data_IF_381397473069
#
_entry.id   IF_381397473069
#
_cell.length_a   1.000
_cell.length_b   1.000
_cell.length_c   1.000
_cell.angle_alpha   90.00
_cell.angle_beta   90.00
_cell.angle_gamma   90.00
#
_symmetry.space_group_name_H-M   'P 1'
#
loop_
_entity.id
_entity.type
_entity.pdbx_description
1 polymer ?
#
# COMPACT_ATOMS: atom_id res chain seq x y z
N UNK A 1 49.56 -23.52 34.73
CA UNK A 1 48.99 -22.10 34.10
C UNK A 1 48.79 -22.31 32.89
N UNK A 2 47.06 -22.80 33.06
CA UNK A 2 46.74 -22.97 31.74
C UNK A 2 45.95 -21.89 31.21
N UNK A 3 46.65 -20.79 30.13
CA UNK A 3 45.74 -19.54 29.39
C UNK A 3 44.46 -20.40 29.02
N UNK A 4 43.32 -20.51 29.11
CA UNK A 4 42.03 -21.06 28.26
C UNK A 4 41.73 -19.61 27.40
N UNK A 5 42.31 -19.40 25.88
CA UNK A 5 41.56 -18.73 25.14
C UNK A 5 40.19 -18.60 24.43
N UNK A 6 39.42 -18.27 25.57
CA UNK A 6 37.86 -18.19 24.78
C UNK A 6 38.15 -17.51 23.40
N UNK A 7 37.66 -18.59 22.13
CA UNK A 7 37.31 -18.51 20.67
C UNK A 7 36.35 -17.74 20.90
N UNK A 8 35.89 -16.69 20.54
CA UNK A 8 35.37 -16.07 20.06
C UNK A 8 34.70 -16.68 18.98
N UNK A 9 33.18 -17.48 19.27
CA UNK A 9 32.27 -17.80 18.59
C UNK A 9 31.69 -17.33 17.33
N UNK A 10 32.10 -17.62 15.69
CA UNK A 10 31.56 -16.72 14.75
C UNK A 10 30.16 -17.30 14.76
N UNK A 11 29.29 -16.11 14.03
CA UNK A 11 27.91 -16.87 13.18
C UNK A 11 27.32 -17.41 13.80
N UNK A 12 26.09 -17.30 14.75
CA UNK A 12 24.99 -18.32 14.70
C UNK A 12 24.08 -17.10 14.64
N UNK A 13 23.66 -16.85 13.06
CA UNK A 13 21.89 -16.44 12.83
C UNK A 13 21.17 -17.42 13.18
N UNK A 14 20.75 -16.91 14.79
CA UNK A 14 20.27 -17.39 15.06
C UNK A 14 18.06 -17.35 14.28
N UNK A 15 17.60 -18.13 14.19
CA UNK A 15 16.49 -18.38 13.38
C UNK A 15 15.40 -17.12 13.57
N UNK A 16 15.54 -17.23 14.72
CA UNK A 16 14.28 -15.42 15.45
C UNK A 16 15.19 -14.72 14.67
N UNK A 17 16.35 -14.21 14.31
CA UNK A 17 16.51 -12.46 13.64
C UNK A 17 16.24 -12.87 12.31
N UNK A 18 16.56 -14.13 11.12
CA UNK A 18 15.68 -14.49 10.44
C UNK A 18 14.61 -14.02 10.13
N UNK A 19 13.68 -14.73 10.92
CA UNK A 19 11.98 -14.64 10.85
C UNK A 19 11.60 -12.85 11.01
N UNK A 20 12.27 -12.18 11.68
CA UNK A 20 12.23 -10.72 11.82
C UNK A 20 12.37 -10.41 11.02
N UNK A 21 13.69 -10.05 10.14
CA UNK A 21 13.86 -9.57 8.94
C UNK A 21 12.88 -10.48 7.61
N UNK A 22 12.43 -11.36 7.25
CA UNK A 22 11.65 -11.47 6.46
C UNK A 22 10.02 -10.80 6.67
N UNK A 23 9.85 -10.81 7.76
CA UNK A 23 8.61 -9.94 8.43
C UNK A 23 8.67 -8.45 8.09
N UNK A 24 9.68 -8.08 8.10
CA UNK A 24 10.14 -6.06 8.15
C UNK A 24 10.12 -6.34 6.27
N UNK A 25 11.13 -7.19 5.50
CA UNK A 25 11.04 -7.32 4.23
C UNK A 25 9.55 -7.22 3.59
N UNK A 26 8.64 -8.17 4.32
CA UNK A 26 7.47 -8.58 3.47
C UNK A 26 6.30 -7.26 3.84
N UNK A 27 6.58 -6.72 4.97
CA UNK A 27 6.06 -4.95 5.12
C UNK A 27 6.04 -4.22 4.08
N UNK A 28 7.12 -4.18 3.61
CA UNK A 28 8.05 -3.22 2.81
C UNK A 28 7.85 -3.87 1.04
N UNK A 29 7.65 -4.91 0.88
CA UNK A 29 6.64 -5.48 -0.34
C UNK A 29 5.95 -5.56 -0.23
N UNK A 30 4.77 -5.44 0.74
CA UNK A 30 3.49 -5.00 0.60
C UNK A 30 3.28 -3.69 0.57
N UNK A 31 3.67 -2.32 1.12
CA UNK A 31 3.51 -1.36 0.54
C UNK A 31 4.18 -1.09 -1.04
N UNK A 32 5.40 -1.69 -1.12
CA UNK A 32 5.58 -1.25 -2.27
C UNK A 32 4.62 -1.77 -3.73
N UNK A 33 4.19 -2.96 -3.42
CA UNK A 33 3.16 -3.58 -4.25
C UNK A 33 2.12 -2.60 -4.53
N UNK A 34 1.54 -2.14 -3.55
CA UNK A 34 0.49 -1.48 -3.61
C UNK A 34 0.83 0.11 -3.96
N UNK A 35 2.34 0.30 -3.91
CA UNK A 35 2.89 1.60 -5.14
C UNK A 35 2.49 1.07 -6.19
N UNK A 36 2.86 0.43 -6.56
CA UNK A 36 2.98 -0.41 -7.81
C UNK A 36 1.96 -0.43 -8.78
N UNK A 37 0.74 -0.78 -7.90
CA UNK A 37 -0.95 -0.45 -8.40
C UNK A 37 -1.16 0.77 -8.57
N UNK A 38 -1.18 1.62 -7.77
CA UNK A 38 -1.38 3.07 -7.80
C UNK A 38 -0.60 3.79 -8.88
N UNK A 39 1.16 3.41 -9.03
CA UNK A 39 1.64 3.51 -10.41
C UNK A 39 1.06 3.12 -11.68
N UNK A 40 0.57 1.56 -11.80
CA UNK A 40 -0.17 1.55 -12.70
C UNK A 40 -1.41 2.49 -12.78
N UNK A 41 -2.44 2.72 -12.23
CA UNK A 41 -3.37 3.52 -12.12
C UNK A 41 -2.82 4.71 -12.76
N UNK A 42 -1.58 5.52 -11.50
CA UNK A 42 -1.38 7.17 -12.76
C UNK A 42 -0.84 6.62 -13.85
N UNK A 43 -0.36 6.07 -14.28
CA UNK A 43 -0.11 5.60 -16.23
C UNK A 43 -1.17 5.75 -17.00
N UNK A 44 -2.34 5.16 -16.58
CA UNK A 44 -3.38 5.31 -17.34
C UNK A 44 -3.87 6.77 -17.04
N UNK A 45 -4.09 7.46 -16.13
CA UNK A 45 -4.43 9.01 -15.84
C UNK A 45 -3.46 10.23 -17.07
N UNK A 46 -2.21 9.84 -16.71
CA UNK A 46 -0.95 10.96 -17.10
C UNK A 46 -0.27 10.68 -18.15
N UNK A 47 -0.51 9.17 -18.41
CA UNK A 47 0.23 8.10 -20.20
C UNK A 47 -1.40 8.45 -20.75
N UNK A 48 -2.03 8.06 -20.68
CA UNK A 48 -2.82 7.87 -21.77
C UNK A 48 -4.73 8.94 -21.40
N UNK A 49 -3.83 9.63 -20.71
CA UNK A 49 -4.79 11.24 -21.07
C UNK A 49 -6.66 10.38 -20.36
N UNK A 50 -6.69 9.09 -19.55
CA UNK A 50 -7.79 8.62 -19.10
C UNK A 50 -7.92 9.28 -17.42
N UNK A 51 -9.24 10.43 -17.28
CA UNK A 51 -9.42 10.92 -16.44
C UNK A 51 -9.94 9.94 -15.40
N UNK A 52 -9.50 10.15 -13.81
CA UNK A 52 -10.21 8.56 -13.03
C UNK A 52 -11.16 9.17 -12.59
N UNK A 53 -12.55 8.74 -12.65
CA UNK A 53 -13.94 8.50 -11.60
C UNK A 53 -13.70 8.95 -10.25
N UNK A 54 -15.14 9.59 -9.62
CA UNK A 54 -14.85 9.35 -7.78
C UNK A 54 -14.83 8.37 -7.34
N UNK A 55 -15.04 7.38 -7.81
CA UNK A 55 -14.81 6.16 -7.35
C UNK A 55 -13.52 5.34 -7.64
N UNK A 56 -13.01 5.63 -8.81
CA UNK A 56 -11.75 5.26 -9.13
C UNK A 56 -10.32 5.93 -7.98
N UNK A 57 -10.67 7.23 -7.99
CA UNK A 57 -9.69 8.04 -6.72
C UNK A 57 -10.51 7.30 -5.15
N UNK A 58 -11.43 7.15 -4.97
CA UNK A 58 -11.50 6.65 -3.93
C UNK A 58 -10.80 4.77 -3.53
N UNK A 59 -10.82 4.10 -4.58
CA UNK A 59 -10.19 3.11 -4.49
C UNK A 59 -8.44 3.61 -4.33
N UNK A 60 -8.13 4.57 -4.85
CA UNK A 60 -6.87 5.03 -4.55
C UNK A 60 -6.59 5.72 -3.16
N UNK A 61 -7.45 5.79 -2.24
CA UNK A 61 -7.73 6.82 -0.51
C UNK A 61 -7.60 5.04 -0.08
N UNK A 62 -8.42 4.29 -0.64
CA UNK A 62 -8.49 3.10 0.16
C UNK A 62 -6.56 2.33 0.11
N UNK A 63 -6.45 1.69 -1.30
CA UNK A 63 -4.78 1.65 -1.12
C UNK A 63 -3.76 2.27 -0.67
N UNK A 64 -3.73 3.52 -0.46
CA UNK A 64 -2.93 3.99 0.54
C UNK A 64 -3.40 3.99 2.03
N UNK A 65 -4.63 4.13 2.95
CA UNK A 65 -4.98 4.02 3.80
C UNK A 65 -5.14 2.09 4.03
N UNK A 66 -4.77 1.38 3.26
CA UNK A 66 -4.43 -0.20 3.55
C UNK A 66 -2.66 -0.10 4.04
N UNK A 67 -2.40 0.41 3.61
CA UNK A 67 -0.61 0.74 3.20
C UNK A 67 0.14 1.73 4.53
N UNK A 68 -1.00 2.15 4.99
CA UNK A 68 -0.55 3.03 6.41
C UNK A 68 -0.48 1.98 7.47
N UNK A 69 -0.92 1.14 7.97
CA UNK A 69 -0.79 0.43 9.05
C UNK A 69 1.00 -0.35 8.64
N UNK A 70 1.73 -1.26 7.44
CA UNK A 70 2.68 -1.67 7.16
C UNK A 70 3.43 -0.52 7.27
N UNK A 71 3.58 0.67 6.66
CA UNK A 71 3.91 1.79 7.03
C UNK A 71 4.36 2.34 8.10
N UNK A 72 3.50 2.38 9.20
CA UNK A 72 3.84 2.70 10.50
C UNK A 72 4.66 1.55 11.14
N UNK A 73 4.84 0.25 10.91
CA UNK A 73 5.57 -0.79 11.60
C UNK A 73 6.91 -0.85 10.77
N UNK A 74 6.90 -0.20 9.56
CA UNK A 74 7.85 0.30 8.97
C UNK A 74 8.65 1.60 9.69
N UNK A 75 8.16 2.43 9.99
CA UNK A 75 8.46 3.48 10.65
C UNK A 75 8.93 3.43 12.01
N UNK A 76 8.69 2.47 12.69
CA UNK A 76 8.57 2.23 14.25
C UNK A 76 9.85 1.23 14.00
N UNK A 77 10.21 0.26 13.48
CA UNK A 77 11.15 -0.31 13.05
C UNK A 77 12.24 0.73 13.39
N UNK A 78 12.12 1.79 12.62
CA UNK A 78 13.66 2.38 12.60
C UNK A 78 14.15 3.59 14.19
N UNK A 79 13.03 3.15 15.31
CA UNK A 79 13.31 3.56 16.13
C UNK A 79 13.94 2.84 17.33
N UNK A 80 13.54 1.08 17.10
CA UNK A 80 13.86 0.35 17.95
C UNK A 80 12.58 -0.57 17.48
N UNK A 81 12.78 -1.38 18.69
CA UNK A 81 11.74 -2.90 18.85
C UNK A 81 10.59 -2.17 18.28
N UNK A 82 9.33 -3.12 17.47
CA UNK A 82 8.07 -3.50 17.32
C UNK A 82 7.72 -4.57 17.97
N UNK A 83 6.60 -4.13 18.87
CA UNK A 83 5.80 -4.78 19.62
C UNK A 83 4.89 -5.81 19.20
N UNK A 84 4.55 -6.51 19.51
CA UNK A 84 3.51 -7.32 19.20
C UNK A 84 2.25 -7.52 18.85
N UNK A 85 1.95 -5.50 19.78
CA UNK A 85 0.65 -5.23 19.33
C UNK A 85 0.80 -4.33 18.76
N UNK A 86 1.68 -3.55 18.21
CA UNK A 86 2.38 -2.79 17.07
C UNK A 86 2.02 -3.04 15.94
N UNK A 87 2.57 -4.73 15.47
CA UNK A 87 2.35 -5.33 14.44
C UNK A 87 1.27 -5.84 14.36
N UNK A 88 0.57 -6.49 15.37
CA UNK A 88 -1.34 -7.00 15.16
C UNK A 88 -1.74 -5.55 14.96
N UNK A 89 -1.94 -4.76 15.27
CA UNK A 89 -2.71 -3.61 15.10
C UNK A 89 -2.44 -3.41 13.23
N UNK A 90 -1.27 -2.93 12.95
CA UNK A 90 -0.37 -2.52 11.68
C UNK A 90 -1.66 -3.07 10.58
N UNK A 91 -0.82 -4.50 10.84
CA UNK A 91 -1.67 -5.52 9.81
C UNK A 91 -2.91 -5.66 9.99
N UNK A 92 -3.52 -5.31 11.45
CA UNK A 92 -5.21 -5.29 11.48
C UNK A 92 -5.91 -4.72 10.24
N UNK A 93 -5.14 -3.09 10.54
CA UNK A 93 -5.60 -1.87 9.55
C UNK A 93 -5.37 -1.88 8.13
N UNK A 94 -4.35 -2.48 8.16
CA UNK A 94 -4.28 -2.80 6.28
C UNK A 94 -5.56 -3.93 6.11
N UNK A 95 -5.86 -4.81 7.20
CA UNK A 95 -6.72 -6.09 6.51
C UNK A 95 -8.58 -4.76 6.22
N UNK A 96 -8.86 -4.26 7.16
CA UNK A 96 -9.98 -3.75 6.94
C UNK A 96 -10.11 -2.15 6.35
N UNK A 97 -9.01 -1.98 6.24
CA UNK A 97 -8.93 -0.84 4.88
C UNK A 97 -9.22 -1.54 3.21
N UNK A 98 -8.23 -2.83 3.33
CA UNK A 98 -8.21 -3.08 2.12
C UNK A 98 -9.65 -4.05 2.12
N UNK A 99 -10.53 -4.35 2.71
CA UNK A 99 -11.90 -5.21 2.64
C UNK A 99 -12.90 -4.17 2.43
N UNK A 100 -12.88 -2.68 2.96
CA UNK A 100 -13.63 -1.65 2.94
C UNK A 100 -13.09 -1.31 1.36
N UNK A 101 -12.01 -1.25 0.71
CA UNK A 101 -11.98 -0.91 -0.88
C UNK A 101 -11.82 -2.11 -1.61
N UNK A 102 -12.46 -3.22 -1.26
CA UNK A 102 -12.73 -4.37 -2.20
C UNK A 102 -14.39 -4.27 -2.07
N UNK A 103 -14.98 -3.49 -1.20
CA UNK A 103 -16.84 -2.94 -1.38
C UNK A 103 -16.78 -1.90 -2.62
N UNK A 104 -16.09 -1.56 -2.23
CA UNK A 104 -15.65 -0.20 -2.94
C UNK A 104 -15.87 -0.42 -4.74
N UNK A 105 -14.57 -1.27 -4.95
CA UNK A 105 -14.16 -1.74 -6.43
C UNK A 105 -15.55 -2.78 -6.71
N UNK A 106 -15.92 -3.69 -5.83
CA UNK A 106 -16.99 -4.75 -5.68
C UNK A 106 -18.36 -4.08 -6.59
N UNK A 107 -18.27 -2.50 -6.00
CA UNK A 107 -19.94 -2.07 -6.39
C UNK A 107 -19.43 -1.41 -8.24
N UNK A 108 -18.09 -1.26 -8.15
CA UNK A 108 -17.69 -0.10 -9.42
C UNK A 108 -18.15 -1.41 -10.26
N UNK A 109 -17.33 -2.92 -10.03
CA UNK A 109 -17.95 -3.75 -11.30
C UNK A 109 -19.38 -4.13 -11.51
N UNK A 110 -19.84 -4.22 -10.33
CA UNK A 110 -21.41 -4.77 -10.08
C UNK A 110 -22.63 -3.12 -11.02
N UNK A 111 -21.67 -2.40 -10.87
CA UNK A 111 -22.56 -1.20 -12.03
C UNK A 111 -22.45 -1.36 -13.28
N UNK A 112 -20.68 -2.03 -13.79
CA UNK A 112 -20.73 -1.68 -14.96
C UNK A 112 -20.89 -3.31 -15.48
N UNK A 113 -21.91 -4.22 -14.88
CA UNK A 113 -21.69 -5.62 -15.45
C UNK A 113 -22.95 -6.22 -16.55
N UNK A 114 -23.99 -4.79 -16.49
CA UNK A 114 -24.87 -5.74 -17.33
C UNK A 114 -24.73 -4.76 -18.99
N UNK A 115 -24.68 -5.42 -19.62
CA UNK A 115 -24.38 -4.53 -21.16
C UNK A 115 -25.88 -3.98 -21.83
N UNK A 116 -25.65 -2.68 -22.40
CA UNK A 116 -24.44 -2.72 -23.38
C UNK A 116 -23.27 -1.78 -23.04
N UNK A 117 -23.14 -1.80 -21.64
CA UNK A 117 -22.12 -1.35 -20.87
C UNK A 117 -20.94 -1.23 -21.30
N UNK A 118 -20.10 -0.61 -22.10
CA UNK A 118 -18.56 0.19 -22.31
C UNK A 118 -17.81 -0.63 -21.44
N UNK A 119 -17.72 0.23 -19.87
CA UNK A 119 -17.13 -0.23 -18.76
C UNK A 119 -16.51 1.55 -18.99
N UNK A 120 -15.98 1.55 -17.53
CA UNK A 120 -15.39 2.61 -17.35
C UNK A 120 -13.97 2.81 -16.96
N UNK A 121 -13.28 3.89 -18.32
CA UNK A 121 -11.68 3.55 -18.96
C UNK A 121 -11.27 2.62 -19.21
N UNK A 122 -10.05 2.40 -19.63
CA UNK A 122 -9.40 1.96 -20.61
C UNK A 122 -9.20 0.29 -20.04
N UNK A 123 -8.65 -0.77 -20.48
CA UNK A 123 -8.97 -2.49 -20.26
C UNK A 123 -7.40 -2.50 -20.24
N UNK A 124 -6.92 -3.06 -19.13
CA UNK A 124 -5.57 -3.87 -18.98
C UNK A 124 -5.32 -5.16 -18.86
N UNK A 125 -5.06 -6.15 -20.14
CA UNK A 125 -5.06 -7.32 -20.72
C UNK A 125 -6.61 -7.99 -20.94
N UNK A 126 -7.50 -6.89 -20.47
CA UNK A 126 -9.03 -7.23 -21.54
C UNK A 126 -9.35 -7.06 -19.79
N UNK A 127 -9.23 -6.73 -18.65
CA UNK A 127 -10.00 -6.26 -17.76
C UNK A 127 -10.18 -4.79 -17.30
N UNK A 128 -10.51 -4.30 -16.63
CA UNK A 128 -10.88 -2.87 -16.43
C UNK A 128 -10.01 -2.42 -15.38
N UNK A 129 -9.64 -0.97 -14.87
CA UNK A 129 -8.90 -1.14 -13.57
C UNK A 129 -9.83 -1.30 -12.42
N UNK A 130 -10.65 -1.00 -12.58
CA UNK A 130 -11.87 -1.63 -11.19
C UNK A 130 -11.36 -2.80 -10.61
N UNK A 131 -11.86 -3.88 -11.48
CA UNK A 131 -11.42 -5.60 -11.52
C UNK A 131 -10.37 -5.72 -11.09
N UNK A 132 -8.98 -4.73 -11.91
CA UNK A 132 -7.66 -5.22 -10.88
C UNK A 132 -7.62 -4.96 -9.71
N UNK A 133 -8.56 -3.34 -9.62
CA UNK A 133 -8.09 -3.11 -7.94
C UNK A 133 -9.03 -4.16 -7.11
N UNK A 134 -10.16 -4.79 -7.75
CA UNK A 134 -11.21 -5.34 -6.32
C UNK A 134 -9.57 -6.52 -6.20
N UNK A 135 -9.36 -7.14 -7.47
CA UNK A 135 -8.23 -8.35 -7.46
C UNK A 135 -7.44 -7.97 -6.43
N UNK A 136 -6.74 -6.96 -6.48
CA UNK A 136 -5.19 -6.35 -5.43
C UNK A 136 -5.92 -6.27 -4.38
N UNK A 137 -7.39 -5.63 -3.99
CA UNK A 137 -7.41 -5.64 -2.17
C UNK A 137 -7.30 -7.14 -1.98
N UNK A 138 -8.14 -7.75 -2.71
CA UNK A 138 -8.38 -9.41 -2.47
C UNK A 138 -7.47 -9.76 -1.97
N UNK A 139 -6.05 -9.88 -2.62
CA UNK A 139 -4.47 -9.91 -2.84
C UNK A 139 -3.81 -9.54 -0.95
N UNK A 140 -4.12 -7.93 -0.81
CA UNK A 140 -3.92 -7.42 0.00
C UNK A 140 -4.49 -7.77 1.22
N UNK A 141 -5.58 -7.86 1.18
CA UNK A 141 -6.10 -8.43 2.33
C UNK A 141 -5.76 -10.24 2.88
N UNK A 142 -5.68 -10.92 1.70
CA UNK A 142 -4.99 -12.18 1.98
C UNK A 142 -3.44 -12.34 2.56
N UNK A 143 -2.56 -11.43 2.08
CA UNK A 143 -1.36 -10.90 2.26
C UNK A 143 -0.58 -10.48 3.83
N UNK A 144 -2.00 -9.23 4.03
CA UNK A 144 -1.84 -8.59 5.40
C UNK A 144 -2.26 -9.95 5.97
N UNK A 145 -3.12 -10.52 6.22
CA UNK A 145 -3.65 -12.15 7.01
C UNK A 145 -2.54 -12.42 7.25
N UNK A 146 -2.03 -13.05 6.02
CA UNK A 146 -0.97 -14.41 6.19
C UNK A 146 0.03 -13.72 6.96
N UNK A 147 0.87 -12.35 6.98
CA UNK A 147 1.40 -11.86 7.63
C UNK A 147 1.47 -11.86 9.20
N UNK A 148 -0.27 -11.61 9.47
CA UNK A 148 -0.90 -11.70 11.18
C UNK A 148 -0.14 -13.16 11.77
N UNK A 149 -0.84 -14.15 10.41
CA UNK A 149 -0.38 -15.39 11.17
C UNK A 149 0.34 -16.31 11.53
N UNK A 150 1.49 -15.93 10.36
CA UNK A 150 3.22 -16.16 10.37
C UNK A 150 3.66 -14.93 11.35
N UNK A 151 3.31 -14.76 12.25
CA UNK A 151 4.19 -13.63 13.18
C UNK A 151 4.29 -15.02 14.72
N UNK A 152 5.45 -15.00 15.23
CA UNK A 152 5.39 -15.84 16.11
C UNK A 152 5.05 -14.72 17.31
N UNK A 153 3.89 -15.55 18.12
CA UNK A 153 2.78 -14.26 18.94
C UNK A 153 3.82 -14.07 20.07
N UNK A 154 5.22 -14.66 20.28
CA UNK A 154 5.88 -14.56 21.72
C UNK A 154 7.02 -13.53 21.46
N UNK A 155 7.75 -13.38 20.48
CA UNK A 155 8.36 -12.55 20.40
C UNK A 155 8.58 -10.99 20.11
N UNK A 156 8.80 -9.56 20.73
CA UNK A 156 8.96 -8.23 20.05
C UNK A 156 9.84 -8.47 18.66
N UNK A 157 9.42 -7.92 17.66
CA UNK A 157 10.26 -8.30 16.64
C UNK A 157 11.25 -6.92 16.86
N UNK A 158 12.61 -7.26 16.88
CA UNK A 158 13.84 -6.65 17.49
C UNK A 158 14.20 -5.98 16.10
N UNK A 159 14.07 -5.19 15.56
CA UNK A 159 14.86 -3.89 14.95
C UNK A 159 15.89 -3.16 15.04
N UNK A 160 16.76 -3.57 16.17
CA UNK A 160 18.15 -3.33 16.12
C UNK A 160 18.79 -4.59 15.62
N UNK A 161 18.13 -5.42 15.08
CA UNK A 161 18.87 -6.54 14.31
C UNK A 161 18.49 -6.40 12.71
N UNK A 162 18.26 -4.86 12.61
CA UNK A 162 17.96 -4.48 11.11
C UNK A 162 19.27 -4.06 10.45
N UNK A 163 19.15 -4.70 9.21
CA UNK A 163 20.71 -4.54 8.62
C UNK A 163 20.63 -2.87 8.21
N UNK A 164 21.57 -2.13 7.67
CA UNK A 164 21.54 -1.18 7.20
C UNK A 164 20.87 -0.95 5.62
N UNK A 165 20.59 -2.03 5.11
CA UNK A 165 20.10 -2.21 3.97
C UNK A 165 18.04 -1.80 4.06
N UNK A 166 18.07 -2.53 5.50
CA UNK A 166 16.33 -2.71 5.65
C UNK A 166 16.25 -0.67 6.54
N UNK A 167 17.22 -0.45 7.31
CA UNK A 167 16.69 1.20 7.60
C UNK A 167 17.09 1.99 6.33
N UNK A 168 18.00 1.99 4.68
CA UNK A 168 17.87 2.62 3.65
C UNK A 168 16.38 2.36 2.92
N UNK A 169 16.12 0.98 3.24
CA UNK A 169 14.79 0.67 2.32
C UNK A 169 13.52 1.60 2.92
N UNK A 170 13.79 1.55 4.25
CA UNK A 170 12.37 2.15 5.28
C UNK A 170 12.38 3.27 5.00
N UNK A 171 13.29 4.64 4.79
CA UNK A 171 13.56 5.55 4.00
C UNK A 171 12.79 5.75 2.52
N UNK A 172 13.54 4.94 1.82
CA UNK A 172 13.29 4.82 0.52
C UNK A 172 10.97 4.27 0.56
N UNK A 173 10.74 3.24 0.72
CA UNK A 173 9.61 2.89 1.30
C UNK A 173 8.30 4.15 1.73
N UNK A 174 8.54 4.79 2.75
CA UNK A 174 7.93 5.82 3.42
C UNK A 174 8.49 6.75 2.54
N UNK A 175 9.23 7.57 1.87
CA UNK A 175 9.29 8.51 0.64
C UNK A 175 8.14 8.07 -0.43
N UNK A 176 8.60 7.16 -0.93
CA UNK A 176 7.86 6.20 -2.18
C UNK A 176 6.21 6.41 -1.78
N UNK A 177 5.27 6.05 -0.82
CA UNK A 177 3.79 6.10 -0.21
C UNK A 177 3.72 7.49 -0.12
N UNK A 178 4.73 8.48 0.88
CA UNK A 178 4.54 9.72 0.88
C UNK A 178 4.22 10.34 -0.52
N UNK A 179 4.93 10.51 -1.43
CA UNK A 179 5.13 11.00 -2.63
C UNK A 179 3.66 10.62 -3.72
N UNK A 180 3.29 9.15 -3.37
CA UNK A 180 2.18 8.65 -3.35
C UNK A 180 0.54 9.37 -2.92
N UNK A 181 0.76 9.10 -2.01
CA UNK A 181 -0.32 10.01 -0.94
C UNK A 181 -0.77 11.70 -1.45
N UNK A 182 0.59 12.56 -1.03
CA UNK A 182 0.10 13.99 -1.54
C UNK A 182 0.35 14.18 -3.15
N UNK A 183 0.71 13.02 -4.15
CA UNK A 183 0.68 13.19 -5.38
C UNK A 183 -1.53 12.79 -5.64
N UNK A 184 -1.82 11.70 -5.03
CA UNK A 184 -3.14 11.78 -5.20
C UNK A 184 -4.06 12.87 -4.36
N UNK A 185 -3.81 13.42 -3.42
CA UNK A 185 -4.43 14.71 -3.02
C UNK A 185 -4.50 15.65 -3.74
N UNK A 186 -3.21 15.63 -4.24
CA UNK A 186 -3.19 17.08 -5.37
C UNK A 186 -4.14 16.60 -6.58
N UNK A 187 -4.29 15.29 -7.24
CA UNK A 187 -4.66 15.06 -8.44
C UNK A 187 -6.43 15.35 -8.05
N UNK A 188 -6.85 14.60 -6.43
CA UNK A 188 -8.04 14.82 -6.41
C UNK A 188 -8.53 16.13 -6.21
N UNK A 189 -7.68 17.50 -5.20
CA UNK A 189 -8.09 18.92 -5.56
C UNK A 189 -8.20 19.43 -7.24
N UNK A 190 -6.79 18.62 -7.98
CA UNK A 190 -7.18 19.59 -9.28
C UNK A 190 -8.47 19.10 -10.02
N UNK A 191 -8.82 17.58 -9.97
CA UNK A 191 -9.84 17.52 -10.38
C UNK A 191 -11.61 17.72 -9.85
N UNK A 192 -11.33 17.62 -8.70
CA UNK A 192 -12.60 18.41 -7.88
C UNK A 192 -12.65 19.72 -8.40
N UNK A 193 -11.92 20.52 -8.54
CA UNK A 193 -12.23 21.87 -8.63
C UNK A 193 -12.68 22.57 -7.27
N UNK A 194 -13.22 23.56 -7.45
CA UNK A 194 -14.17 24.47 -6.41
C UNK A 194 -15.29 23.48 -5.77
N UNK A 195 -15.67 22.89 -6.60
CA UNK A 195 -17.60 22.07 -6.85
C UNK A 195 -17.23 20.80 -5.29
N UNK A 196 -18.75 21.16 -4.62
CA UNK A 196 -18.78 20.07 -3.65
C UNK A 196 -18.90 18.94 -4.14
N UNK A 197 -19.16 18.50 -5.40
CA UNK A 197 -19.28 17.65 -6.22
C UNK A 197 -18.67 16.89 -7.31
N UNK A 198 -17.98 16.05 -7.47
CA UNK A 198 -17.27 15.69 -8.31
C UNK A 198 -18.00 15.35 -9.34
N UNK A 199 -17.90 15.45 -11.06
CA UNK A 199 -18.56 14.83 -11.44
C UNK A 199 -18.34 13.38 -11.98
N UNK A 200 -19.24 12.31 -12.34
CA UNK A 200 -18.97 11.18 -12.49
C UNK A 200 -17.80 10.50 -13.55
N UNK A 201 -17.82 11.31 -14.45
CA UNK A 201 -17.14 11.20 -15.50
C UNK A 201 -16.44 12.48 -15.93
N UNK A 202 -15.34 13.06 -15.47
CA UNK A 202 -14.50 13.82 -15.58
C UNK A 202 -13.36 13.72 -16.71
N UNK A 203 -13.66 14.99 -17.88
CA UNK A 203 -13.15 15.12 -19.23
C UNK A 203 -12.13 16.12 -19.12
N UNK A 204 -11.62 16.79 -17.72
CA UNK A 204 -10.54 17.90 -17.74
C UNK A 204 -10.44 17.71 -15.82
N UNK A 205 -9.63 18.82 -15.77
CA UNK A 205 -8.93 19.00 -14.66
C UNK A 205 -9.83 20.15 -14.26
N UNK A 206 -10.70 20.47 -13.41
CA UNK A 206 -12.26 21.35 -13.22
C UNK A 206 -11.34 22.71 -12.64
N UNK A 207 -10.36 22.87 -11.78
CA UNK A 207 -9.95 23.41 -11.11
C UNK A 207 -9.39 24.75 -12.36
N UNK A 208 -8.52 23.93 -13.32
CA UNK A 208 -7.75 25.07 -14.19
C UNK A 208 -9.51 25.79 -15.15
N UNK A 209 -10.77 24.80 -15.13
CA UNK A 209 -11.64 25.46 -15.81
C UNK A 209 -12.18 26.45 -15.09
N UNK A 210 -12.16 26.00 -13.79
CA UNK A 210 -13.02 26.99 -12.43
C UNK A 210 -12.08 28.70 -12.47
N UNK A 211 -10.49 28.34 -12.54
CA UNK A 211 -9.79 29.31 -12.83
C UNK A 211 -9.30 29.92 -13.91
N UNK A 212 -10.40 29.66 -14.94
CA UNK A 212 -10.39 30.21 -16.59
C UNK A 212 -8.62 30.16 -17.54
N UNK A 213 -8.25 28.82 -16.29
CA UNK A 213 -7.00 29.06 -17.04
C UNK A 213 -7.21 27.79 -18.37
#
# INVERSE_FOLDING_TARGET
MATTTVTTDASTTSPVRLSNRLGLWFAHAYVIGLCGTLAGAYFFQFGLWEYPCPMCLLQRMFFLLSAVGPAWIIARSRKGEVTTREWASGWGWAIVAALIGSTVSAAQVLMHIVPPDPGYAGALFGLHLYTWALIAFLGAAVAAAAALFLTPQSEPLNATAASPALRRAATVTLAVITVFAASNLIACFLLQGIDWQMSGDPTSYQLFTDLGL
#
